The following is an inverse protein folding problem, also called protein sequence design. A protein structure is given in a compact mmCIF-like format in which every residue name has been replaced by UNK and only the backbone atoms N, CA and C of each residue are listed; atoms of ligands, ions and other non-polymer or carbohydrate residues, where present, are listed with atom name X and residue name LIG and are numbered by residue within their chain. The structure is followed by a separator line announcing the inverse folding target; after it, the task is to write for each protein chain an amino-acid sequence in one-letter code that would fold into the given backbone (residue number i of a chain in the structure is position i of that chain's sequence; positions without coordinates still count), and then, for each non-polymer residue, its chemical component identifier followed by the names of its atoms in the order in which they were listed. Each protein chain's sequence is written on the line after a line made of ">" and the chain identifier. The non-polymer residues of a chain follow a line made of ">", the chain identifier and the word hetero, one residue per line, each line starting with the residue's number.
data_IF_272017460996
#
_entry.id   IF_272017460996
#
_cell.length_a   1.000
_cell.length_b   1.000
_cell.length_c   1.000
_cell.angle_alpha   90.00
_cell.angle_beta   90.00
_cell.angle_gamma   90.00
#
_symmetry.space_group_name_H-M   'P 1'
#
loop_
_entity.id
_entity.type
_entity.pdbx_description
1 polymer ?
#
# COMPACT_ATOMS: atom_id res chain seq x y z
N UNK A 1 -2.69 -9.60 -5.42
CA UNK A 1 -4.26 -8.69 -5.69
C UNK A 1 -4.36 -9.43 -6.67
N UNK A 2 -5.35 -10.22 -6.99
CA UNK A 2 -6.16 -10.79 -7.98
C UNK A 2 -6.50 -9.22 -8.95
N UNK A 3 -6.32 -9.23 -9.88
CA UNK A 3 -6.41 -8.43 -11.32
C UNK A 3 -7.40 -7.35 -11.12
N UNK A 4 -6.51 -6.18 -10.31
CA UNK A 4 -7.24 -5.08 -10.75
C UNK A 4 -7.55 -4.91 -12.13
N UNK A 5 -8.88 -5.16 -12.41
CA UNK A 5 -9.36 -4.72 -14.24
C UNK A 5 -8.97 -3.30 -14.67
N UNK A 6 -8.04 -3.64 -15.42
CA UNK A 6 -7.73 -2.19 -16.25
C UNK A 6 -8.47 -0.99 -16.11
N UNK A 7 -9.87 -0.99 -15.87
CA UNK A 7 -10.76 0.51 -15.62
C UNK A 7 -11.62 0.31 -13.86
N UNK A 8 -10.88 -0.05 -13.34
CA UNK A 8 -11.24 0.00 -11.62
C UNK A 8 -11.21 1.29 -11.14
N UNK A 9 -12.39 1.72 -10.89
CA UNK A 9 -12.60 3.52 -10.40
C UNK A 9 -12.61 2.96 -9.27
N UNK A 10 -11.11 4.07 -9.13
CA UNK A 10 -10.32 4.05 -7.60
C UNK A 10 -10.84 5.17 -6.91
N UNK A 11 -11.59 6.26 -7.67
CA UNK A 11 -11.91 7.14 -6.67
C UNK A 11 -12.67 7.05 -5.29
N UNK A 12 -12.90 6.13 -4.73
CA UNK A 12 -13.20 5.73 -3.34
C UNK A 12 -12.41 6.08 -2.38
N UNK A 13 -11.34 5.54 -3.27
CA UNK A 13 -10.16 5.76 -1.82
C UNK A 13 -9.16 7.30 -1.40
N UNK A 14 -9.68 8.16 -2.83
CA UNK A 14 -9.91 9.35 -2.02
C UNK A 14 -10.17 9.99 -0.71
N UNK A 15 -9.47 10.71 -0.06
CA UNK A 15 -9.57 11.64 0.93
C UNK A 15 -9.46 10.32 2.19
N UNK A 16 -9.46 8.97 2.12
CA UNK A 16 -9.33 7.82 2.83
C UNK A 16 -8.30 7.86 3.64
N UNK A 17 -8.81 8.31 5.31
CA UNK A 17 -7.51 8.09 5.99
C UNK A 17 -6.72 6.03 6.81
N UNK A 18 -5.74 6.34 6.66
CA UNK A 18 -5.33 5.15 6.70
C UNK A 18 -5.62 4.82 8.75
N UNK A 19 -6.15 3.54 8.93
CA UNK A 19 -6.83 3.71 10.85
C UNK A 19 -5.56 2.71 11.15
N UNK A 20 -5.56 1.30 10.26
CA UNK A 20 -4.70 0.58 10.64
C UNK A 20 -4.01 -0.40 9.78
N UNK A 21 -2.43 -0.97 10.18
CA UNK A 21 -2.20 -1.62 9.25
C UNK A 21 -1.87 -2.59 10.23
N UNK A 22 -1.99 -4.24 9.10
CA UNK A 22 -1.81 -5.96 10.02
C UNK A 22 -0.71 -6.04 9.04
N UNK A 23 0.62 -6.86 9.50
CA UNK A 23 1.72 -7.34 9.20
C UNK A 23 1.42 -8.87 9.94
N UNK A 24 1.56 -9.41 8.41
CA UNK A 24 1.34 -10.96 8.94
C UNK A 24 2.84 -11.71 7.98
N UNK A 25 3.03 -12.77 8.13
CA UNK A 25 4.25 -13.16 7.34
C UNK A 25 4.19 -12.94 5.77
N UNK A 26 3.28 -13.53 5.21
CA UNK A 26 3.16 -13.32 3.42
C UNK A 26 2.07 -12.15 2.97
N UNK A 27 1.38 -11.19 3.84
CA UNK A 27 0.50 -10.99 4.05
C UNK A 27 0.47 -9.19 4.50
N UNK A 28 0.18 -8.53 4.08
CA UNK A 28 0.15 -7.35 4.84
C UNK A 28 -1.33 -6.27 3.63
N UNK A 29 -2.22 -6.07 5.12
CA UNK A 29 -3.35 -5.14 4.88
C UNK A 29 -3.33 -3.75 5.77
N UNK A 30 -3.81 -2.87 4.64
CA UNK A 30 -3.73 -1.39 4.78
C UNK A 30 -5.38 -1.35 5.11
N UNK A 31 -5.83 -1.10 5.87
CA UNK A 31 -7.37 -0.57 6.54
C UNK A 31 -7.28 0.42 6.82
N UNK A 32 -8.62 1.37 5.86
CA UNK A 32 -8.77 2.64 6.04
C UNK A 32 -10.41 2.43 6.55
N UNK A 33 -10.44 3.97 6.70
CA UNK A 33 -12.10 4.19 7.13
C UNK A 33 -13.27 3.77 6.02
N UNK A 34 -14.73 3.69 6.35
CA UNK A 34 -15.71 3.31 6.00
C UNK A 34 -15.11 1.71 4.89
N UNK A 35 -14.59 1.09 5.65
CA UNK A 35 -14.55 -0.47 5.76
C UNK A 35 -14.08 -0.89 4.15
N UNK A 36 -13.10 0.14 3.75
CA UNK A 36 -11.60 -0.26 2.96
C UNK A 36 -10.84 -0.35 3.27
N UNK A 37 -10.10 -1.51 2.59
CA UNK A 37 -9.32 -2.38 2.59
C UNK A 37 -8.58 -2.40 1.57
N UNK A 38 -7.10 -2.25 1.44
CA UNK A 38 -6.29 -2.91 0.56
C UNK A 38 -5.32 -3.75 0.99
N UNK A 39 -5.30 -4.94 0.38
CA UNK A 39 -3.88 -5.88 0.90
C UNK A 39 -3.05 -6.41 -0.37
N UNK A 40 -2.14 -6.53 0.17
CA UNK A 40 -0.89 -7.40 -0.79
C UNK A 40 -0.07 -9.08 -0.08
N UNK A 41 0.16 -9.54 -1.26
CA UNK A 41 0.33 -10.82 -0.62
C UNK A 41 1.56 -10.81 -1.37
N UNK A 42 2.95 -11.14 -0.53
CA UNK A 42 3.91 -10.83 -1.19
C UNK A 42 4.68 -9.45 -1.55
N UNK A 43 5.90 -9.44 -2.24
CA UNK A 43 6.76 -8.08 -2.25
C UNK A 43 5.64 -6.76 -2.24
N UNK A 44 6.09 -5.60 -1.63
CA UNK A 44 5.46 -4.49 -1.71
C UNK A 44 6.71 -3.41 -1.17
N UNK A 45 6.56 -2.70 -2.29
CA UNK A 45 7.40 -1.20 -1.89
C UNK A 45 7.01 -0.24 -1.27
N UNK A 46 7.83 0.71 -0.42
CA UNK A 46 7.46 2.31 -0.08
C UNK A 46 8.31 3.18 0.24
N UNK A 47 8.15 4.13 0.12
CA UNK A 47 8.77 5.29 -0.69
C UNK A 47 8.53 6.10 0.76
N UNK A 48 9.51 6.72 1.66
CA UNK A 48 9.31 7.37 2.84
C UNK A 48 9.09 8.95 2.87
N UNK A 49 9.74 9.32 1.65
CA UNK A 49 9.79 10.74 0.82
C UNK A 49 11.61 11.09 0.62
N UNK A 50 12.31 9.89 0.90
CA UNK A 50 13.83 10.08 0.77
C UNK A 50 13.79 8.98 -0.20
N UNK A 51 13.76 7.46 0.29
CA UNK A 51 14.43 6.04 0.18
C UNK A 51 13.14 5.45 -0.38
N UNK A 52 13.17 4.73 -0.84
CA UNK A 52 12.76 3.37 -1.70
C UNK A 52 13.14 2.28 -0.65
N UNK A 53 11.88 1.80 -0.22
CA UNK A 53 12.22 0.42 0.99
C UNK A 53 11.53 -0.73 0.02
N UNK A 54 11.96 -2.06 -0.19
CA UNK A 54 11.31 -3.13 -0.41
C UNK A 54 10.85 -3.83 0.56
N UNK A 55 10.09 -4.57 0.42
CA UNK A 55 9.72 -5.23 1.59
C UNK A 55 9.43 -6.96 0.83
N UNK A 56 10.39 -7.67 1.37
CA UNK A 56 10.12 -9.31 1.32
C UNK A 56 9.73 -10.45 2.20
N UNK A 57 8.87 -10.94 2.11
CA UNK A 57 8.51 -11.89 2.91
C UNK A 57 9.81 -13.51 3.60
N UNK A 58 10.27 -12.38 3.83
CA UNK A 58 11.84 -13.27 4.68
C UNK A 58 12.08 -12.57 6.21
N UNK A 59 12.79 -13.50 6.55
CA UNK A 59 13.66 -13.49 8.43
C UNK A 59 14.56 -12.28 8.05
N UNK A 60 13.81 -11.52 9.09
CA UNK A 60 14.58 -9.91 8.93
C UNK A 60 14.44 -8.71 8.27
N UNK A 61 13.08 -9.06 7.54
CA UNK A 61 12.35 -7.51 6.69
C UNK A 61 11.71 -6.99 7.47
N UNK A 62 10.66 -7.97 8.88
CA UNK A 62 10.14 -7.01 9.51
C UNK A 62 9.89 -5.66 9.70
N UNK A 63 11.22 -5.48 9.88
CA UNK A 63 11.22 -3.30 10.01
C UNK A 63 10.99 -2.72 8.98
N UNK A 64 11.19 -3.43 7.56
CA UNK A 64 10.85 -2.62 6.45
C UNK A 64 9.19 -2.71 6.53
N UNK A 65 8.66 -3.65 6.93
CA UNK A 65 7.22 -3.47 7.04
C UNK A 65 6.52 -2.56 8.01
N UNK A 66 7.15 -2.51 9.18
CA UNK A 66 7.44 -1.38 10.18
C UNK A 66 6.94 -0.34 9.72
N UNK A 67 8.18 0.23 8.67
CA UNK A 67 8.16 1.59 8.36
C UNK A 67 6.77 1.82 7.95
N UNK A 68 5.68 0.87 7.30
CA UNK A 68 4.56 1.60 6.88
C UNK A 68 3.53 2.09 7.91
N UNK A 69 3.68 1.85 9.42
CA UNK A 69 3.39 2.28 10.11
C UNK A 69 3.52 3.82 10.66
N UNK A 70 3.79 4.70 9.76
CA UNK A 70 4.34 5.77 9.49
C UNK A 70 3.05 6.86 8.65
N UNK A 71 2.20 5.49 8.13
CA UNK A 71 1.05 6.13 6.96
C UNK A 71 -0.06 6.23 8.07
N UNK A 72 0.06 5.70 9.13
CA UNK A 72 -1.10 5.51 10.26
C UNK A 72 -1.57 7.12 10.42
N UNK A 73 -2.82 7.15 10.51
CA UNK A 73 -3.44 8.93 10.09
C UNK A 73 -3.36 9.76 9.05
N UNK A 74 -2.64 9.22 8.08
CA UNK A 74 -2.56 9.67 6.84
C UNK A 74 -3.70 9.43 6.37
N UNK A 75 -4.10 10.58 5.01
CA UNK A 75 -5.24 10.50 4.07
C UNK A 75 -4.63 10.16 2.70
N UNK A 76 -4.96 9.14 1.35
CA UNK A 76 -4.32 9.46 0.48
C UNK A 76 -5.05 10.55 -0.65
N UNK A 77 -4.14 11.34 -0.90
CA UNK A 77 -4.54 11.96 -2.04
C UNK A 77 -3.93 11.85 -3.51
N UNK A 78 -3.62 10.82 -3.84
CA UNK A 78 -3.88 10.58 -5.30
C UNK A 78 -3.21 8.93 -5.55
N UNK A 79 -3.91 7.93 -6.10
CA UNK A 79 -3.68 6.94 -7.14
C UNK A 79 -3.29 7.18 -8.34
N UNK A 80 -2.39 5.96 -8.63
CA UNK A 80 -1.97 5.61 -9.74
C UNK A 80 -1.96 4.12 -10.00
N UNK A 81 -2.80 3.62 -11.50
CA UNK A 81 -2.69 2.49 -11.72
C UNK A 81 -1.92 2.17 -12.79
N UNK A 82 -0.91 1.69 -12.96
CA UNK A 82 -0.27 1.74 -14.59
C UNK A 82 -0.68 -0.16 -15.34
N UNK A 83 -0.31 -0.47 -16.09
CA UNK A 83 -0.62 -1.19 -17.30
C UNK A 83 -0.22 -2.80 -16.66
N UNK A 84 0.87 -2.39 -15.96
CA UNK A 84 1.46 -3.74 -15.36
C UNK A 84 0.82 -4.11 -14.59
N UNK A 85 -0.34 -3.89 -13.62
CA UNK A 85 -1.34 -4.02 -12.71
C UNK A 85 -0.88 -3.50 -11.01
N UNK A 86 -0.01 -2.33 -11.15
CA UNK A 86 0.53 -2.19 -10.10
C UNK A 86 -0.27 -0.73 -9.71
N UNK A 87 -0.91 -0.80 -8.49
CA UNK A 87 -1.27 0.16 -7.47
C UNK A 87 -0.15 0.83 -6.69
N UNK A 88 -0.11 2.48 -6.82
CA UNK A 88 0.44 3.55 -6.12
C UNK A 88 -0.11 4.07 -5.22
N UNK A 89 -0.13 4.14 -4.42
CA UNK A 89 -1.11 5.46 -3.35
C UNK A 89 0.27 6.42 -3.10
N UNK A 90 -0.77 7.55 -3.25
CA UNK A 90 0.41 9.31 -2.56
C UNK A 90 -0.75 9.91 -1.38
N UNK A 91 0.29 9.40 -0.32
CA UNK A 91 -0.59 9.80 1.33
C UNK A 91 -0.29 11.49 1.61
N UNK A 92 -0.76 11.98 2.25
CA UNK A 92 -0.81 13.51 2.66
C UNK A 92 0.19 13.57 3.17
N UNK A 93 0.83 12.74 3.80
CA UNK A 93 2.00 13.18 4.61
C UNK A 93 3.45 13.07 3.70
N UNK A 94 3.08 12.76 2.16
CA UNK A 94 4.33 12.75 1.00
C UNK A 94 4.62 10.99 0.54
N UNK A 95 4.61 10.38 1.38
CA UNK A 95 5.07 8.81 1.49
C UNK A 95 4.03 8.24 0.61
N UNK A 96 4.29 6.95 0.20
CA UNK A 96 4.01 6.55 -1.61
C UNK A 96 3.99 4.56 -0.94
N UNK A 97 2.85 4.43 -1.76
CA UNK A 97 2.71 2.79 -1.17
C UNK A 97 2.68 2.39 -2.69
N UNK A 98 3.27 1.83 -3.51
CA UNK A 98 3.06 1.16 -4.86
C UNK A 98 3.36 -0.78 -4.31
N UNK A 99 1.93 -1.07 -4.65
CA UNK A 99 1.88 -2.52 -4.60
C UNK A 99 1.54 -3.44 -6.05
N UNK A 100 2.30 -4.29 -5.99
CA UNK A 100 2.56 -4.68 -7.54
C UNK A 100 1.61 -6.18 -7.46
N UNK A 101 1.30 -6.31 -8.72
CA UNK A 101 0.28 -7.49 -8.83
C UNK A 101 1.24 -8.83 -9.55
N UNK A 102 1.91 -9.49 -8.55
CA UNK A 102 2.74 -10.56 -9.14
C UNK A 102 1.71 -11.65 -9.17
N UNK A 103 1.62 -11.60 -10.46
CA UNK A 103 0.29 -12.08 -11.35
C UNK A 103 1.64 -13.06 -12.41
#
# INVERSE_FOLDING_TARGET
>A
MYRLKKEIDLRFLNDRELIQVAVGLYHISFRFDEDVAISAEGDFRYFDGQDEWVWRPEPGSSQVAARTLALLGATIKNFESNENGTLALTFSNGHRLPMLDSS
#
